data_IF_250321925480
#
_entry.id   IF_250321925480
#
_cell.length_a   1.000
_cell.length_b   1.000
_cell.length_c   1.000
_cell.angle_alpha   90.00
_cell.angle_beta   90.00
_cell.angle_gamma   90.00
#
_symmetry.space_group_name_H-M   'P 1'
#
loop_
_entity.id
_entity.type
_entity.pdbx_description
1 polymer ?
#
# COMPACT_ATOMS: atom_id res chain seq x y z
N UNK A 1 7.72 3.58 -7.14
CA UNK A 1 6.81 4.17 -7.90
C UNK A 1 6.45 4.17 -8.97
N UNK A 2 6.91 3.11 -9.67
CA UNK A 2 6.56 2.96 -11.32
C UNK A 2 5.99 2.18 -11.29
N UNK A 3 5.40 1.05 -10.46
CA UNK A 3 3.81 0.59 -10.53
C UNK A 3 2.91 1.67 -10.45
N UNK A 4 2.79 2.16 -9.50
CA UNK A 4 1.64 3.72 -9.26
C UNK A 4 1.74 4.23 -10.56
N UNK A 5 2.35 4.97 -11.33
CA UNK A 5 2.27 5.64 -12.65
C UNK A 5 1.47 4.35 -13.67
N UNK A 6 2.11 2.97 -13.22
CA UNK A 6 1.55 2.11 -14.71
C UNK A 6 0.71 1.55 -14.34
N UNK A 7 -0.16 1.76 -13.22
CA UNK A 7 -1.62 1.11 -12.67
C UNK A 7 -2.59 2.62 -13.59
N UNK A 8 -2.48 4.05 -13.48
CA UNK A 8 -3.42 4.24 -14.14
C UNK A 8 -4.01 4.55 -13.51
N UNK A 9 -4.55 3.92 -11.88
CA UNK A 9 -5.40 4.64 -11.32
C UNK A 9 -5.54 6.29 -10.78
N UNK A 10 -4.26 6.94 -10.91
CA UNK A 10 -4.24 8.02 -10.16
C UNK A 10 -4.08 9.48 -11.49
N UNK A 11 -4.29 10.19 -11.04
CA UNK A 11 -4.49 10.97 -11.88
C UNK A 11 -3.27 12.11 -11.94
N UNK A 12 -2.05 12.45 -12.77
CA UNK A 12 -0.88 12.68 -12.98
C UNK A 12 0.19 12.00 -12.25
N UNK A 13 1.72 12.05 -12.22
CA UNK A 13 3.11 11.18 -12.04
C UNK A 13 3.04 11.37 -10.29
N UNK A 14 3.24 10.28 -9.91
CA UNK A 14 3.20 10.41 -8.90
C UNK A 14 4.99 10.13 -8.47
N UNK A 15 5.10 11.46 -8.26
CA UNK A 15 6.82 12.05 -7.95
C UNK A 15 7.60 11.56 -6.72
N UNK A 16 6.80 11.10 -5.41
CA UNK A 16 7.40 10.29 -4.18
C UNK A 16 6.83 10.84 -2.96
N UNK A 17 6.68 9.92 -1.90
CA UNK A 17 6.84 10.46 -0.68
C UNK A 17 7.61 11.75 -0.97
N UNK A 18 6.85 12.86 -0.13
CA UNK A 18 8.10 14.03 0.15
C UNK A 18 8.71 14.37 0.98
N UNK A 19 8.36 13.86 2.63
CA UNK A 19 8.42 13.67 3.45
C UNK A 19 9.82 12.92 3.73
N UNK A 20 11.14 13.13 3.92
CA UNK A 20 12.38 12.53 3.63
C UNK A 20 12.82 12.28 5.16
N UNK A 21 12.92 13.97 6.27
CA UNK A 21 13.30 14.03 7.47
C UNK A 21 12.33 14.00 8.55
N UNK A 22 11.96 12.51 8.67
CA UNK A 22 10.99 12.04 9.79
C UNK A 22 11.15 10.95 10.51
N UNK A 23 11.06 10.38 11.53
CA UNK A 23 11.11 8.80 12.01
C UNK A 23 9.84 8.23 10.85
N UNK A 24 10.61 7.36 10.89
CA UNK A 24 9.97 5.97 9.54
C UNK A 24 8.75 5.82 10.55
N UNK A 25 7.32 5.59 9.53
CA UNK A 25 5.98 5.43 10.25
C UNK A 25 6.44 4.29 10.35
N UNK A 26 5.74 3.61 11.59
CA UNK A 26 5.79 2.02 12.50
C UNK A 26 4.64 1.37 11.19
N UNK A 27 5.42 0.20 11.06
CA UNK A 27 4.83 -1.17 9.99
C UNK A 27 3.57 -1.14 11.37
N UNK A 28 2.66 -1.33 11.09
CA UNK A 28 1.61 -2.31 11.04
C UNK A 28 1.19 -3.53 11.15
N UNK A 29 1.19 -4.11 12.48
CA UNK A 29 0.57 -5.87 12.18
C UNK A 29 -0.67 -6.12 12.98
N UNK A 30 -1.40 -6.89 11.48
CA UNK A 30 -2.63 -6.95 11.59
C UNK A 30 -3.21 -8.76 11.97
N UNK A 31 -1.87 -9.54 13.00
CA UNK A 31 -2.41 -10.78 12.69
C UNK A 31 -3.28 -10.93 14.25
N UNK A 32 -3.15 -10.29 15.03
CA UNK A 32 -4.37 -10.23 16.12
C UNK A 32 -5.23 -10.00 15.40
N UNK A 33 -5.95 -8.91 14.69
CA UNK A 33 -7.03 -8.69 14.22
C UNK A 33 -7.42 -9.36 13.14
N UNK A 34 -6.92 -10.56 12.26
CA UNK A 34 -7.20 -11.47 11.44
C UNK A 34 -7.49 -12.91 12.64
N UNK A 35 -6.80 -12.98 13.53
CA UNK A 35 -7.38 -14.30 14.35
C UNK A 35 -8.71 -13.95 15.29
N UNK A 36 -8.88 -12.61 16.03
CA UNK A 36 -9.69 -12.63 17.04
C UNK A 36 -11.54 -12.20 16.11
N UNK A 37 -11.52 -11.27 15.19
CA UNK A 37 -12.42 -10.99 14.11
C UNK A 37 -12.46 -11.32 12.90
N UNK A 38 -11.60 -12.13 12.93
CA UNK A 38 -11.79 -12.66 11.31
C UNK A 38 -11.54 -12.16 10.03
N UNK A 39 -10.61 -10.61 10.19
CA UNK A 39 -10.54 -9.56 9.49
C UNK A 39 -9.72 -9.76 8.62
N UNK A 40 -10.01 -9.35 7.07
CA UNK A 40 -8.85 -9.91 6.26
C UNK A 40 -8.86 -8.04 5.28
N UNK A 41 -7.23 -7.38 4.81
CA UNK A 41 -7.73 -6.63 3.84
C UNK A 41 -8.54 -7.16 2.37
N UNK A 42 -9.39 -6.44 1.75
CA UNK A 42 -9.49 -6.84 0.30
C UNK A 42 -8.46 -6.87 -0.37
N UNK A 43 -7.39 -6.15 -0.20
CA UNK A 43 -6.47 -6.14 -0.96
C UNK A 43 -5.48 -6.89 -0.26
N UNK A 44 -4.44 -8.16 -0.14
CA UNK A 44 -3.41 -8.47 0.43
C UNK A 44 -2.07 -7.43 0.22
N UNK A 45 -1.89 -6.63 -0.69
CA UNK A 45 -0.70 -5.86 -1.22
C UNK A 45 -1.19 -4.53 -1.57
N UNK A 46 -0.19 -3.06 -1.90
CA UNK A 46 -0.21 -2.91 -2.69
C UNK A 46 -0.33 -2.89 -4.05
N UNK A 47 0.47 -3.47 -4.52
CA UNK A 47 0.19 -4.48 -6.04
C UNK A 47 -0.87 -5.20 -6.20
N UNK A 48 -1.42 -5.27 -5.76
CA UNK A 48 -2.67 -6.35 -5.94
C UNK A 48 -3.54 -5.03 -6.20
N UNK A 49 -3.92 -4.37 -4.90
CA UNK A 49 -4.41 -3.11 -5.25
C UNK A 49 -4.80 -2.31 -6.50
N UNK A 50 -3.36 -2.04 -6.59
CA UNK A 50 -3.59 -1.13 -8.20
C UNK A 50 -3.36 -2.12 -9.23
N UNK A 51 -3.73 -3.36 -9.18
CA UNK A 51 -4.31 -4.96 -10.44
C UNK A 51 -3.38 -5.06 -11.36
N UNK A 52 -1.96 -5.15 -10.42
CA UNK A 52 -0.67 -5.34 -11.28
C UNK A 52 -0.17 -6.18 -10.95
N UNK A 53 -0.38 -7.13 -11.82
CA UNK A 53 0.14 -8.81 -12.16
C UNK A 53 1.72 -8.76 -11.77
N UNK A 54 2.36 -9.46 -11.40
CA UNK A 54 3.80 -9.60 -11.16
C UNK A 54 4.32 -10.55 -12.63
#
# INVERSE_FOLDING_TARGET
MDRVNRSGKFDGKFEGFTGTDGPLGKRMDNSKTRAEIGWEPKYPSFTEFLGLSN
#
